data_IF_202751450485
#
_entry.id   IF_202751450485
#
_cell.length_a   1.000
_cell.length_b   1.000
_cell.length_c   1.000
_cell.angle_alpha   90.00
_cell.angle_beta   90.00
_cell.angle_gamma   90.00
#
_symmetry.space_group_name_H-M   'P 1'
#
loop_
_entity.id
_entity.type
_entity.pdbx_description
1 polymer ?
#
# COMPACT_ATOMS: atom_id res chain seq x y z
N UNK A 1 -27.63 13.33 -3.06
CA UNK A 1 -26.51 13.09 -2.30
C UNK A 1 -24.72 14.09 -3.07
N UNK A 2 -24.41 14.32 -1.86
CA UNK A 2 -23.36 14.85 -1.96
C UNK A 2 -22.37 14.07 -2.76
N UNK A 3 -21.85 14.93 -3.95
CA UNK A 3 -21.07 14.62 -4.83
C UNK A 3 -19.87 14.13 -4.58
N UNK A 4 -19.06 14.26 -2.82
CA UNK A 4 -18.30 13.69 -2.51
C UNK A 4 -18.80 11.89 -2.08
N UNK A 5 -20.25 11.96 -2.21
CA UNK A 5 -20.07 10.10 -2.03
C UNK A 5 -19.87 9.59 -2.98
N UNK A 6 -20.41 10.34 -4.19
CA UNK A 6 -20.08 9.50 -5.32
C UNK A 6 -18.28 9.33 -5.61
N UNK A 7 -17.69 10.21 -6.03
CA UNK A 7 -16.23 10.34 -5.61
C UNK A 7 -15.45 9.27 -4.56
N UNK A 8 -15.97 8.91 -3.26
CA UNK A 8 -15.49 7.85 -2.34
C UNK A 8 -16.49 6.53 -3.14
N UNK A 9 -17.52 6.58 -3.47
CA UNK A 9 -17.73 4.72 -3.98
C UNK A 9 -17.19 4.63 -5.03
N UNK A 10 -16.92 5.44 -6.32
CA UNK A 10 -16.32 5.39 -7.35
C UNK A 10 -14.84 4.58 -7.18
N UNK A 11 -14.48 5.76 -6.37
CA UNK A 11 -12.51 5.02 -6.19
C UNK A 11 -12.82 3.84 -5.51
N UNK A 12 -13.43 3.89 -4.17
CA UNK A 12 -13.30 2.64 -3.05
C UNK A 12 -13.42 1.57 -4.50
N UNK A 13 -14.68 1.40 -5.12
CA UNK A 13 -15.27 0.05 -5.89
C UNK A 13 -13.82 0.11 -7.22
N UNK A 14 -13.25 0.86 -7.64
CA UNK A 14 -11.77 0.72 -8.56
C UNK A 14 -10.31 0.35 -7.91
N UNK A 15 -10.37 1.00 -6.58
CA UNK A 15 -9.48 0.41 -5.60
C UNK A 15 -9.43 -0.61 -5.17
N UNK A 16 -10.20 -1.47 -5.07
CA UNK A 16 -10.98 -2.65 -4.34
C UNK A 16 -10.93 -3.94 -4.91
N UNK A 17 -11.37 -3.61 -6.61
CA UNK A 17 -11.28 -4.63 -8.09
C UNK A 17 -9.97 -4.69 -8.57
N UNK A 18 -8.95 -3.62 -7.99
CA UNK A 18 -7.33 -3.55 -8.26
C UNK A 18 -7.40 -4.46 -6.93
N UNK A 19 -7.29 -4.88 -6.12
CA UNK A 19 -7.04 -5.12 -4.82
C UNK A 19 -7.19 -6.79 -5.10
N UNK A 20 -8.64 -7.03 -5.15
CA UNK A 20 -9.05 -8.71 -5.47
C UNK A 20 -8.62 -9.16 -6.33
N UNK A 21 -8.02 -8.12 -7.62
CA UNK A 21 -7.75 -8.82 -8.85
C UNK A 21 -6.57 -9.40 -8.90
N UNK A 22 -5.53 -8.60 -7.99
CA UNK A 22 -3.86 -8.90 -7.65
C UNK A 22 -4.07 -10.39 -6.99
N UNK A 23 -5.28 -10.16 -5.50
CA UNK A 23 -5.54 -11.22 -4.81
C UNK A 23 -5.35 -12.64 -5.06
N UNK A 24 -6.25 -12.68 -6.27
CA UNK A 24 -7.04 -13.96 -7.31
C UNK A 24 -5.87 -14.38 -8.18
N UNK A 25 -4.18 -13.76 -8.52
CA UNK A 25 -3.34 -13.41 -9.51
C UNK A 25 -1.84 -14.45 -8.75
N UNK A 26 -2.27 -14.45 -7.68
CA UNK A 26 -0.66 -14.70 -6.88
C UNK A 26 -1.24 -15.73 -5.71
N UNK A 27 -0.12 -16.36 -5.15
CA UNK A 27 -0.03 -17.32 -3.84
C UNK A 27 0.65 -16.17 -3.02
N UNK A 28 -0.36 -15.41 -1.89
CA UNK A 28 0.10 -14.92 -1.33
C UNK A 28 -0.06 -15.50 0.66
N UNK A 29 1.24 -15.20 1.26
CA UNK A 29 1.07 -15.49 2.19
C UNK A 29 0.10 -14.86 3.57
N UNK A 30 -0.63 -15.33 4.13
CA UNK A 30 -1.66 -14.72 5.69
C UNK A 30 -0.89 -13.33 6.14
N UNK A 31 0.26 -13.42 6.88
CA UNK A 31 0.46 -12.04 6.87
C UNK A 31 0.56 -10.44 5.71
N UNK A 32 1.41 -10.80 4.24
CA UNK A 32 1.16 -10.28 3.39
C UNK A 32 -0.19 -9.98 3.34
N UNK A 33 -0.94 -10.41 2.90
CA UNK A 33 -2.66 -10.05 2.98
C UNK A 33 -3.15 -9.52 4.25
N UNK A 34 -3.30 -9.81 5.36
CA UNK A 34 -3.44 -9.07 6.22
C UNK A 34 -2.90 -7.20 6.32
N UNK A 35 -1.21 -7.36 6.18
CA UNK A 35 -1.30 -5.98 5.89
C UNK A 35 -1.32 -5.16 4.42
N UNK A 36 -2.02 -6.04 3.06
CA UNK A 36 -2.60 -5.57 2.34
C UNK A 36 -3.85 -4.70 2.58
N UNK A 37 -4.56 -5.86 3.14
CA UNK A 37 -5.65 -5.15 3.60
C UNK A 37 -5.64 -4.05 4.82
N UNK A 38 -5.33 -4.00 5.91
CA UNK A 38 -5.03 -2.86 6.40
C UNK A 38 -4.67 -1.74 5.86
N UNK A 39 -3.82 -1.76 4.82
CA UNK A 39 -3.19 -0.39 3.69
C UNK A 39 -4.73 -0.19 3.18
N UNK A 40 -5.10 -1.17 2.74
CA UNK A 40 -6.80 -0.54 1.77
C UNK A 40 -7.56 -0.04 2.58
N UNK A 41 -7.78 -0.33 3.85
CA UNK A 41 -8.20 0.11 5.08
C UNK A 41 -8.44 1.70 5.73
N UNK A 42 -6.91 1.49 5.54
CA UNK A 42 -6.09 3.17 5.96
C UNK A 42 -6.65 3.81 4.58
N UNK A 43 -6.16 3.43 3.34
CA UNK A 43 -6.99 4.34 2.35
C UNK A 43 -8.10 4.54 2.20
N UNK A 44 -8.95 3.75 2.34
CA UNK A 44 -10.33 4.01 1.77
C UNK A 44 -10.84 5.12 2.87
N UNK A 45 -10.73 5.67 4.12
CA UNK A 45 -10.84 6.26 4.75
C UNK A 45 -9.89 8.10 4.37
N UNK A 46 -9.13 7.94 3.16
CA UNK A 46 -8.44 9.05 2.79
C UNK A 46 -8.84 9.04 0.97
N UNK A 47 -9.77 8.17 0.84
CA UNK A 47 -9.95 8.49 -0.64
C UNK A 47 -10.11 9.67 -1.44
N UNK A 48 -11.32 10.41 -0.50
CA UNK A 48 -11.68 11.75 -0.89
C UNK A 48 -10.97 12.96 -0.70
N UNK A 49 -9.74 12.68 0.17
CA UNK A 49 -9.45 13.89 0.88
C UNK A 49 -8.05 14.70 -0.48
N UNK A 50 -7.61 13.92 -1.01
CA UNK A 50 -7.00 14.65 -1.83
C UNK A 50 -7.90 15.63 -3.21
N UNK A 51 -9.16 15.07 -3.33
CA UNK A 51 -9.82 15.47 -4.70
C UNK A 51 -10.75 16.56 -3.87
N UNK A 52 -10.99 16.23 -2.30
CA UNK A 52 -11.74 17.15 -1.96
C UNK A 52 -10.85 18.22 -1.66
N UNK A 53 -9.76 18.19 -0.89
CA UNK A 53 -8.75 19.61 -0.22
C UNK A 53 -8.40 20.24 -2.02
N UNK A 54 -8.38 19.52 -3.15
CA UNK A 54 -8.52 20.18 -4.42
C UNK A 54 -9.64 21.47 -4.98
N UNK A 55 -10.68 20.49 -5.09
CA UNK A 55 -12.50 21.10 -5.36
C UNK A 55 -12.79 21.87 -4.57
N UNK A 56 -12.97 21.39 -3.49
CA UNK A 56 -13.46 22.13 -2.25
C UNK A 56 -12.79 23.61 -1.84
N UNK A 57 -13.28 24.49 -1.74
CA UNK A 57 -12.99 25.35 -0.81
C UNK A 57 -12.89 25.80 0.59
N UNK A 58 -14.05 24.99 0.78
CA UNK A 58 -14.28 24.74 2.44
C UNK A 58 -14.19 23.41 3.59
N UNK A 59 -12.87 22.96 2.34
CA UNK A 59 -12.14 21.68 3.12
C UNK A 59 -11.06 22.21 4.10
N UNK A 60 -11.48 21.89 5.41
CA UNK A 60 -10.60 22.56 6.36
C UNK A 60 -8.97 22.18 6.39
N UNK A 61 -8.77 21.01 6.25
CA UNK A 61 -7.11 20.59 5.42
C UNK A 61 -7.28 18.87 5.94
N UNK A 62 -5.85 18.92 6.18
CA UNK A 62 -5.64 17.50 6.96
C UNK A 62 -4.82 18.06 8.31
N UNK A 63 -5.37 17.55 9.22
CA UNK A 63 -4.90 17.55 10.73
C UNK A 63 -4.21 16.18 11.63
N UNK A 64 -3.96 15.64 10.92
CA UNK A 64 -3.81 14.66 10.96
C UNK A 64 -2.18 14.37 11.69
N UNK A 65 -1.38 13.93 12.74
CA UNK A 65 -0.70 13.91 12.89
C UNK A 65 0.70 15.40 12.92
N UNK A 66 2.26 14.82 12.41
CA UNK A 66 2.76 15.82 12.78
C UNK A 66 2.61 17.14 11.55
N UNK A 67 2.39 16.42 10.25
CA UNK A 67 2.06 17.37 9.02
C UNK A 67 0.84 17.25 9.06
N UNK A 68 0.49 18.82 9.33
CA UNK A 68 -0.69 19.41 9.07
C UNK A 68 -0.68 20.72 8.17
N UNK A 69 -2.23 20.73 7.47
CA UNK A 69 -2.17 21.49 6.34
C UNK A 69 -3.36 21.85 6.38
N UNK A 70 -3.59 22.66 5.81
CA UNK A 70 -5.14 23.92 5.92
C UNK A 70 -5.46 24.01 4.20
N UNK A 71 -7.13 23.77 3.85
CA UNK A 71 -7.39 23.71 2.90
C UNK A 71 -6.59 22.94 1.67
N UNK A 72 -6.33 23.83 0.53
CA UNK A 72 -6.35 23.02 -0.39
C UNK A 72 -4.21 22.69 -0.46
N UNK A 73 -3.79 23.37 0.21
CA UNK A 73 -2.49 22.53 0.56
C UNK A 73 -2.26 21.34 1.21
N UNK A 74 -3.38 20.65 1.81
CA UNK A 74 -3.48 19.24 2.10
C UNK A 74 -3.45 18.34 0.83
N UNK A 75 -3.86 18.98 -0.26
CA UNK A 75 -3.62 18.17 -1.74
C UNK A 75 -2.53 17.22 -1.79
N UNK A 76 -1.19 17.73 -1.83
CA UNK A 76 -0.36 16.57 -2.60
C UNK A 76 -0.08 16.08 -1.05
N UNK A 77 -0.15 16.20 -0.15
CA UNK A 77 0.57 15.30 1.51
C UNK A 77 -0.69 13.89 1.33
N UNK A 78 -2.02 14.64 1.19
CA UNK A 78 -3.35 13.40 1.32
C UNK A 78 -3.07 12.64 -0.16
N UNK A 79 -2.57 13.07 -0.89
CA UNK A 79 -2.61 12.18 -2.49
C UNK A 79 -1.13 11.12 -2.10
N UNK A 80 -0.31 12.13 -1.34
CA UNK A 80 1.05 11.07 -1.20
C UNK A 80 0.56 9.85 -0.18
N UNK A 81 0.04 10.38 0.92
CA UNK A 81 -0.78 9.39 2.01
C UNK A 81 -1.40 7.97 1.61
N UNK A 82 -2.70 8.39 0.54
CA UNK A 82 -3.26 7.93 -0.32
C UNK A 82 -2.42 6.71 -1.34
N UNK A 83 -1.60 7.22 -2.28
CA UNK A 83 -1.29 6.68 -3.20
C UNK A 83 0.19 6.07 -2.35
N UNK A 84 0.76 6.04 -1.19
CA UNK A 84 1.67 5.00 -0.49
C UNK A 84 0.71 3.98 -0.18
N UNK A 85 -0.48 3.89 0.52
CA UNK A 85 -1.37 3.02 1.21
C UNK A 85 -1.30 1.89 0.27
N UNK A 86 -2.14 2.51 -1.43
CA UNK A 86 -2.45 1.67 -2.43
C UNK A 86 -0.89 1.04 -2.77
N UNK A 87 -0.71 1.82 -2.93
CA UNK A 87 1.16 0.98 -3.36
C UNK A 87 1.49 0.02 -2.54
N UNK A 88 1.93 -0.03 -0.99
CA UNK A 88 2.18 -1.10 -0.32
C UNK A 88 0.85 -2.10 -0.06
N UNK A 89 -0.57 -1.97 0.17
CA UNK A 89 -1.35 -3.34 -0.51
C UNK A 89 -0.80 -3.59 -1.39
N UNK A 90 -1.16 -3.17 -2.78
CA UNK A 90 -0.68 -4.19 -3.47
C UNK A 90 0.62 -4.85 -3.84
N UNK A 91 1.72 -4.18 -3.53
CA UNK A 91 2.86 -4.77 -3.26
C UNK A 91 3.05 -5.93 -2.28
N UNK A 92 2.33 -5.40 -0.97
CA UNK A 92 2.53 -6.49 -0.54
C UNK A 92 1.84 -7.97 -0.82
N UNK A 93 0.46 -7.64 -1.75
CA UNK A 93 -0.11 -8.91 -2.06
C UNK A 93 0.83 -9.48 -2.94
N UNK A 94 1.29 -8.79 -3.85
CA UNK A 94 1.80 -9.00 -5.38
C UNK A 94 3.31 -9.61 -5.29
N UNK A 95 4.16 -9.19 -4.38
CA UNK A 95 5.18 -9.19 -4.60
C UNK A 95 5.62 -10.24 -2.79
N UNK A 96 5.20 -10.32 -1.80
CA UNK A 96 5.44 -10.70 -0.29
C UNK A 96 7.25 -11.16 0.03
N UNK A 97 7.88 -10.50 -0.70
CA UNK A 97 9.26 -11.20 -0.56
C UNK A 97 10.17 -9.71 -1.34
N UNK A 98 11.56 -10.04 -0.56
CA UNK A 98 12.45 -9.14 -1.74
C UNK A 98 12.55 -7.54 -1.49
N UNK A 99 13.48 -6.72 -2.11
CA UNK A 99 13.80 -5.50 -2.13
C UNK A 99 12.81 -4.71 -2.31
N UNK A 100 11.49 -4.89 -2.56
CA UNK A 100 9.92 -4.09 -2.37
C UNK A 100 9.79 -4.12 -1.07
N UNK A 101 9.69 -5.00 -0.32
CA UNK A 101 9.28 -4.97 1.57
C UNK A 101 10.54 -4.23 2.30
N UNK A 102 11.61 -3.74 1.81
CA UNK A 102 12.26 -2.63 2.36
C UNK A 102 11.60 -1.26 2.04
N UNK A 103 11.30 -1.22 0.66
CA UNK A 103 10.12 0.30 0.50
C UNK A 103 9.49 0.06 0.97
N UNK A 104 8.17 -0.13 1.78
CA UNK A 104 7.33 -0.90 2.48
C UNK A 104 8.00 -0.38 4.01
N UNK A 105 8.64 -0.83 4.13
CA UNK A 105 8.95 -0.76 5.61
C UNK A 105 9.76 0.83 5.97
N UNK A 106 10.14 1.17 5.03
CA UNK A 106 10.73 2.30 5.14
C UNK A 106 9.46 3.38 5.00
N UNK A 107 9.00 3.73 4.28
CA UNK A 107 7.82 4.43 4.22
C UNK A 107 6.41 4.25 5.56
N UNK A 108 6.26 2.57 5.91
CA UNK A 108 5.40 2.56 6.86
C UNK A 108 6.08 2.85 8.52
N UNK A 109 7.81 3.27 8.15
CA UNK A 109 8.42 3.24 9.42
C UNK A 109 7.91 5.39 9.61
N UNK A 110 7.60 6.06 8.15
CA UNK A 110 7.67 7.27 8.07
C UNK A 110 6.47 7.60 8.65
N UNK A 111 5.27 6.90 7.74
CA UNK A 111 3.76 7.27 8.10
C UNK A 111 4.00 7.11 9.97
N UNK A 112 4.33 6.02 10.56
CA UNK A 112 3.88 5.58 11.96
C UNK A 112 4.58 6.39 12.71
N UNK A 113 5.85 7.48 12.49
CA UNK A 113 6.35 8.34 12.88
C UNK A 113 5.19 9.47 12.92
N UNK A 114 4.88 10.01 11.54
CA UNK A 114 4.16 10.95 11.39
C UNK A 114 2.97 11.04 11.80
N UNK A 115 1.67 9.74 12.67
CA UNK A 115 0.85 9.69 12.80
C UNK A 115 0.93 9.78 14.05
N UNK A 116 2.34 8.61 14.74
CA UNK A 116 2.80 8.38 15.88
C UNK A 116 3.14 9.77 16.81
N UNK A 117 4.07 10.31 16.15
CA UNK A 117 4.81 11.65 16.76
C UNK A 117 3.62 12.43 16.98
N UNK A 118 2.96 12.97 15.94
CA UNK A 118 1.65 13.85 16.28
C UNK A 118 1.04 13.26 17.59
N UNK A 119 0.49 12.12 17.75
CA UNK A 119 -0.50 11.92 18.98
C UNK A 119 0.26 11.77 20.10
N UNK A 120 2.30 11.62 19.74
CA UNK A 120 2.93 11.62 20.83
C UNK A 120 3.08 13.41 21.63
N UNK A 121 2.97 14.07 20.61
CA UNK A 121 3.37 15.68 20.82
C UNK A 121 1.81 15.92 21.46
N UNK A 122 0.72 16.08 20.74
CA UNK A 122 -0.55 16.06 21.72
C UNK A 122 -0.71 15.44 22.84
N UNK A 123 -0.71 14.56 22.85
CA UNK A 123 -0.45 14.01 24.66
C UNK A 123 0.16 14.77 25.58
N UNK A 124 1.59 15.17 25.06
CA UNK A 124 2.53 15.60 26.42
C UNK A 124 2.33 17.08 26.16
N UNK A 125 1.25 17.52 25.40
CA UNK A 125 1.13 18.68 25.45
C UNK A 125 -0.34 19.14 26.16
N UNK A 126 -1.50 17.90 26.66
CA UNK A 126 -2.48 18.00 27.14
C UNK A 126 -3.27 18.29 26.10
N UNK A 127 -3.28 18.55 24.99
CA UNK A 127 -4.40 18.91 23.78
C UNK A 127 -5.37 17.84 22.89
N UNK A 128 -4.86 16.46 23.14
CA UNK A 128 -5.69 15.81 22.61
C UNK A 128 -7.49 15.22 22.70
N UNK A 129 -7.83 16.24 23.56
CA UNK A 129 -9.44 16.85 23.81
C UNK A 129 -9.43 17.88 22.30
N UNK A 130 -8.39 18.57 22.06
CA UNK A 130 -8.69 19.69 20.99
C UNK A 130 -8.38 18.75 19.31
N UNK A 131 -7.85 17.32 19.26
CA UNK A 131 -8.09 16.70 18.06
C UNK A 131 -9.43 16.85 17.50
N UNK A 132 -9.29 16.79 15.88
CA UNK A 132 -10.74 16.46 15.15
C UNK A 132 -9.92 15.72 14.13
N UNK A 133 -11.25 15.00 13.86
CA UNK A 133 -11.26 14.13 12.12
C UNK A 133 -12.29 14.36 11.62
N UNK A 134 -12.14 14.69 10.45
CA UNK A 134 -13.47 15.07 9.44
C UNK A 134 -13.45 14.24 8.43
N UNK A 135 -14.21 12.94 8.72
CA UNK A 135 -14.41 11.93 7.70
C UNK A 135 -15.48 12.27 6.42
N UNK A 136 -15.96 13.53 6.29
CA UNK A 136 -16.95 14.50 5.13
C UNK A 136 -18.16 15.63 5.91
N UNK A 137 -18.84 16.22 5.10
CA UNK A 137 -19.56 17.05 5.70
C UNK A 137 -20.48 17.13 6.89
N UNK A 138 -20.71 15.80 6.90
CA UNK A 138 -21.70 14.83 7.86
C UNK A 138 -21.05 14.02 9.30
N UNK A 139 -20.05 14.13 9.24
CA UNK A 139 -18.85 13.60 10.24
C UNK A 139 -17.73 13.72 10.72
N UNK A 140 -17.68 14.54 11.93
CA UNK A 140 -16.63 14.78 12.63
C UNK A 140 -16.96 14.37 13.80
N UNK A 141 -15.07 13.51 13.40
CA UNK A 141 -14.89 12.37 15.51
C UNK A 141 -14.26 13.83 16.09
N UNK A 142 -14.48 14.00 17.73
CA UNK A 142 -13.44 15.31 18.28
C UNK A 142 -13.30 14.39 19.40
N UNK A 143 -11.86 15.36 19.98
CA UNK A 143 -11.15 14.83 21.38
C UNK A 143 -11.00 13.44 21.36
N UNK A 144 -10.52 12.77 22.29
CA UNK A 144 -9.54 11.95 22.63
C UNK A 144 -9.63 10.62 21.90
N UNK A 145 -11.15 10.27 21.67
CA UNK A 145 -11.41 9.21 20.25
C UNK A 145 -10.75 9.25 19.16
N UNK A 146 -10.74 10.87 18.36
CA UNK A 146 -10.58 10.90 17.27
C UNK A 146 -8.79 11.09 17.24
N UNK A 147 -7.86 11.31 18.36
CA UNK A 147 -6.93 10.95 18.90
C UNK A 147 -6.32 9.32 18.66
N UNK A 148 -7.39 8.63 19.16
CA UNK A 148 -6.76 6.87 19.26
C UNK A 148 -7.04 6.61 18.34
N UNK A 149 -7.74 6.51 17.40
CA UNK A 149 -8.15 6.11 15.98
C UNK A 149 -6.97 5.89 14.72
N UNK A 150 -6.40 7.34 14.91
CA UNK A 150 -5.26 7.36 14.37
C UNK A 150 -4.13 6.06 14.46
N UNK A 151 -3.81 6.48 16.18
CA UNK A 151 -2.80 5.62 16.60
C UNK A 151 -2.88 4.30 16.14
N UNK A 152 -4.71 3.95 17.38
CA UNK A 152 -4.55 1.89 16.91
C UNK A 152 -4.93 1.61 15.15
N UNK A 153 -6.07 2.27 14.61
CA UNK A 153 -6.11 1.91 13.36
C UNK A 153 -5.44 2.00 11.93
N UNK A 154 -4.22 3.12 12.58
CA UNK A 154 -3.05 3.54 11.41
C UNK A 154 -2.14 3.20 11.84
N UNK A 155 -1.50 3.76 12.68
CA UNK A 155 -0.24 3.64 13.12
C UNK A 155 0.58 2.68 13.76
N UNK A 156 -0.49 2.02 14.78
CA UNK A 156 -0.07 0.33 14.80
C UNK A 156 -0.04 -0.42 13.98
N UNK A 157 -1.18 -0.59 12.77
CA UNK A 157 -0.84 -1.71 11.45
C UNK A 157 0.14 -0.93 10.46
N UNK A 158 0.42 0.37 10.85
CA UNK A 158 1.79 0.74 9.80
C UNK A 158 2.93 -0.06 10.71
N UNK A 159 3.01 0.03 11.73
CA UNK A 159 4.23 -0.40 12.78
C UNK A 159 4.58 -1.69 12.70
N UNK A 160 3.60 -2.72 12.47
CA UNK A 160 3.12 -4.14 12.41
C UNK A 160 3.67 -4.61 11.23
N UNK A 161 3.61 -3.67 9.76
CA UNK A 161 3.83 -3.68 8.16
C UNK A 161 5.05 -3.76 8.42
N UNK A 162 5.97 -2.20 8.86
CA UNK A 162 7.31 -2.36 9.36
C UNK A 162 8.06 -3.43 9.48
N UNK A 163 7.65 -4.12 10.81
CA UNK A 163 8.23 -5.07 11.26
C UNK A 163 8.49 -6.00 10.61
N UNK A 164 6.75 -6.71 9.69
CA UNK A 164 7.33 -7.58 9.01
C UNK A 164 7.58 -7.42 8.02
N UNK A 165 7.79 -6.48 7.30
CA UNK A 165 8.50 -6.16 5.89
C UNK A 165 9.76 -6.52 6.21
N UNK A 166 10.59 -5.52 7.10
CA UNK A 166 11.48 -5.73 7.68
C UNK A 166 12.21 -7.37 7.85
N UNK A 167 11.60 -8.65 8.24
CA UNK A 167 11.81 -9.60 8.62
C UNK A 167 11.98 -10.16 7.19
N UNK A 168 10.69 -9.79 6.43
CA UNK A 168 10.84 -10.74 5.15
C UNK A 168 12.05 -10.00 3.69
N UNK A 169 12.50 -8.70 4.50
CA UNK A 169 13.45 -8.27 3.68
C UNK A 169 14.72 -9.15 3.41
N UNK A 170 15.13 -9.79 5.29
CA UNK A 170 16.08 -10.64 5.52
C UNK A 170 15.97 -11.95 4.94
N UNK A 171 14.83 -12.45 4.97
CA UNK A 171 14.50 -13.84 4.36
C UNK A 171 15.17 -13.91 2.77
N UNK A 172 15.15 -12.97 1.75
CA UNK A 172 15.58 -12.96 0.46
C UNK A 172 16.37 -12.87 -0.02
N UNK A 173 17.84 -12.80 1.14
CA UNK A 173 19.27 -13.18 0.52
C UNK A 173 19.14 -14.91 0.21
N UNK A 174 18.40 -15.40 0.24
CA UNK A 174 18.43 -16.99 -0.04
C UNK A 174 17.75 -16.97 -1.54
N UNK A 175 17.98 -16.83 -2.48
CA UNK A 175 18.38 -17.42 -3.60
C UNK A 175 17.13 -18.67 -3.70
N UNK A 176 15.96 -18.24 -3.85
CA UNK A 176 14.90 -19.30 -4.10
C UNK A 176 15.96 -20.31 -5.45
N UNK A 177 15.91 -21.54 -5.12
CA UNK A 177 16.88 -22.44 -6.63
C UNK A 177 15.19 -21.35 -7.37
N UNK A 178 15.61 -20.99 -8.12
CA UNK A 178 15.11 -20.37 -9.45
C UNK A 178 14.93 -22.21 -10.20
N UNK A 179 13.75 -22.84 -10.13
CA UNK A 179 13.43 -24.09 -10.57
C UNK A 179 14.38 -24.17 -12.20
N UNK A 180 15.50 -24.70 -11.63
CA UNK A 180 16.37 -25.62 -12.65
C UNK A 180 15.47 -26.20 -13.48
N UNK A 181 15.11 -24.99 -14.37
CA UNK A 181 14.42 -25.31 -15.48
C UNK A 181 14.85 -26.11 -16.16
N UNK A 182 13.83 -27.46 -15.69
CA UNK A 182 14.39 -29.29 -16.39
C UNK A 182 15.09 -28.64 -16.80
N UNK A 183 16.52 -29.52 -17.19
CA UNK A 183 17.46 -29.71 -18.48
C UNK A 183 16.73 -30.70 -19.24
N UNK A 184 15.73 -30.19 -20.05
CA UNK A 184 15.50 -30.78 -21.37
C UNK A 184 16.90 -31.14 -21.96
N UNK A 185 17.84 -32.26 -21.76
CA UNK A 185 18.53 -32.52 -22.51
C UNK A 185 18.04 -32.55 -23.94
N UNK A 186 18.73 -31.34 -24.50
CA UNK A 186 19.13 -31.06 -25.82
C UNK A 186 20.62 -32.43 -25.72
N UNK A 187 20.04 -33.60 -26.08
CA UNK A 187 20.47 -34.73 -26.30
C UNK A 187 20.72 -34.54 -27.65
N UNK A 188 21.42 -33.87 -27.75
CA UNK A 188 22.45 -33.38 -29.25
C UNK A 188 23.30 -34.67 -29.86
N UNK A 189 21.67 -35.51 -30.22
CA UNK A 189 21.83 -36.47 -31.10
C UNK A 189 22.17 -36.01 -32.38
N UNK A 190 23.53 -36.04 -32.75
CA UNK A 190 23.94 -35.87 -34.23
C UNK A 190 22.68 -37.18 -35.14
N UNK A 191 22.16 -37.00 -35.10
CA UNK A 191 21.30 -37.27 -36.41
C UNK A 191 21.78 -36.58 -37.88
N UNK A 192 22.92 -37.23 -38.23
CA UNK A 192 23.47 -36.58 -39.40
C UNK A 192 22.48 -37.15 -41.05
N UNK A 193 21.06 -36.45 -40.66
CA UNK A 193 20.74 -37.02 -42.15
C UNK A 193 20.99 -35.59 -42.95
N UNK A 194 22.12 -36.39 -43.87
CA UNK A 194 22.46 -35.80 -44.76
C UNK A 194 21.80 -36.14 -46.51
N UNK A 195 20.70 -35.18 -46.49
CA UNK A 195 19.57 -34.77 -47.29
C UNK A 195 20.21 -35.16 -48.62
N UNK A 196 21.96 -34.72 -48.91
CA UNK A 196 22.21 -34.36 -50.34
C UNK A 196 22.92 -35.55 -50.90
N UNK A 197 22.48 -37.03 -50.73
CA UNK A 197 22.95 -37.99 -51.12
C UNK A 197 22.42 -38.08 -52.51
N UNK A 198 21.92 -37.53 -53.63
CA UNK A 198 21.26 -37.84 -54.52
C UNK A 198 22.61 -38.20 -55.93
N UNK A 199 23.35 -39.26 -55.95
CA UNK A 199 23.78 -39.63 -57.24
C UNK A 199 23.28 -39.99 -58.54
N UNK A 200 23.76 -39.07 -59.47
CA UNK A 200 23.35 -39.54 -60.41
C UNK A 200 24.46 -40.42 -61.02
N UNK A 201 24.33 -41.33 -61.61
CA UNK A 201 24.93 -42.66 -62.21
C UNK A 201 24.76 -42.13 -64.25
N UNK A 202 25.57 -42.06 -64.36
CA UNK A 202 25.58 -42.17 -65.66
C UNK A 202 26.94 -43.37 -66.05
#
# INVERSE_FOLDING_TARGET
MSIWLWVIAVSLTLYWSIFFYLLTRRRWDAPALIVGILHMLFASMFVAAPIRSFFDPNYIGFEVGLVRFEGRWATLPSAVFLSWALAAAWIAVSYGKGRWMKLIAVGDILFALNLGGGFLLDYVRGDLAASKIQGGEFFTLKGTVAALIPLLLFALPFVASAIWAMRRTQSGGATPPFAQGTQEGTDSGKDTKDINGFRYSE
#
